data_IF_660039182925
#
_entry.id   IF_660039182925
#
_cell.length_a   1.000
_cell.length_b   1.000
_cell.length_c   1.000
_cell.angle_alpha   90.00
_cell.angle_beta   90.00
_cell.angle_gamma   90.00
#
_symmetry.space_group_name_H-M   'P 1'
#
loop_
_entity.id
_entity.type
_entity.pdbx_description
1 polymer ?
#
# COMPACT_ATOMS: atom_id res chain seq x y z
N UNK A 1 11.51 18.37 34.72
CA UNK A 1 11.53 18.77 32.95
C UNK A 1 13.52 18.78 32.32
N UNK A 2 14.47 18.52 32.63
CA UNK A 2 15.83 18.01 32.38
C UNK A 2 15.94 16.92 32.51
N UNK A 3 15.18 15.78 33.81
CA UNK A 3 15.66 14.43 33.98
C UNK A 3 14.78 13.84 33.36
N UNK A 4 13.32 14.28 32.88
CA UNK A 4 12.44 13.45 31.90
C UNK A 4 12.71 13.67 30.75
N UNK A 5 13.47 14.55 30.10
CA UNK A 5 14.31 14.49 28.68
C UNK A 5 15.33 13.48 28.88
N UNK A 6 15.84 13.73 29.79
CA UNK A 6 17.14 12.50 29.16
C UNK A 6 16.64 10.86 29.43
N UNK A 7 15.61 10.57 29.82
CA UNK A 7 15.23 9.37 29.74
C UNK A 7 14.29 8.86 28.96
N UNK A 8 13.00 10.12 28.12
CA UNK A 8 12.87 9.99 26.85
C UNK A 8 13.83 9.79 25.77
N UNK A 9 15.34 10.67 26.19
CA UNK A 9 16.05 10.54 24.93
C UNK A 9 16.85 9.05 24.96
N UNK A 10 17.05 8.26 26.27
CA UNK A 10 17.16 7.02 26.10
C UNK A 10 16.57 5.98 25.93
N UNK A 11 15.20 6.21 25.65
CA UNK A 11 14.32 5.17 26.10
C UNK A 11 14.06 5.53 24.31
N UNK A 12 14.27 6.48 23.39
CA UNK A 12 14.44 6.68 21.64
C UNK A 12 15.42 6.03 21.04
N UNK A 13 16.89 5.86 21.54
CA UNK A 13 17.89 5.32 21.80
C UNK A 13 17.94 3.97 21.90
N UNK A 14 17.27 3.32 22.63
CA UNK A 14 17.32 2.04 23.11
C UNK A 14 16.29 1.41 21.66
N UNK A 15 15.17 2.19 21.36
CA UNK A 15 13.94 1.78 20.28
C UNK A 15 15.20 1.95 18.70
N UNK A 16 15.72 2.25 18.44
CA UNK A 16 16.61 2.34 17.33
C UNK A 16 17.67 1.43 17.21
N UNK A 17 17.88 0.99 18.87
CA UNK A 17 18.89 -0.05 18.88
C UNK A 17 20.59 0.33 18.26
N UNK A 18 20.78 1.93 18.85
CA UNK A 18 22.19 2.47 18.44
C UNK A 18 22.71 2.01 20.19
N UNK A 19 23.93 0.91 20.20
CA UNK A 19 25.19 0.91 21.53
C UNK A 19 25.70 2.07 21.26
N UNK A 20 25.53 3.33 21.88
CA UNK A 20 26.95 3.99 22.05
C UNK A 20 27.80 3.31 23.44
N UNK A 21 28.78 2.61 22.54
CA UNK A 21 30.08 2.24 22.94
C UNK A 21 30.76 3.86 23.21
N UNK A 22 31.43 4.11 24.55
CA UNK A 22 31.88 5.27 24.27
C UNK A 22 33.50 5.09 23.38
N UNK A 23 33.94 5.98 22.50
CA UNK A 23 35.01 5.88 22.43
C UNK A 23 36.02 7.27 22.77
N UNK A 24 36.65 6.57 23.72
CA UNK A 24 37.69 7.10 24.31
C UNK A 24 38.99 7.81 22.99
N UNK A 25 38.64 9.03 22.96
CA UNK A 25 39.77 9.60 22.27
C UNK A 25 40.97 9.10 22.68
N UNK A 26 41.69 8.76 21.81
CA UNK A 26 43.45 8.40 21.16
C UNK A 26 43.89 9.26 20.38
N UNK A 27 44.93 10.48 20.59
CA UNK A 27 45.90 10.99 19.51
C UNK A 27 46.65 10.58 18.69
N UNK A 28 46.84 10.97 17.71
CA UNK A 28 47.92 11.00 16.87
C UNK A 28 48.37 10.04 16.14
N UNK A 29 48.88 9.72 15.29
CA UNK A 29 49.56 9.08 14.18
C UNK A 29 49.21 9.21 12.21
N UNK A 30 50.00 10.08 11.96
CA UNK A 30 50.00 10.16 10.37
C UNK A 30 50.31 8.50 9.60
N UNK A 31 49.57 8.55 8.71
CA UNK A 31 49.73 7.19 8.17
C UNK A 31 49.50 7.56 6.51
N UNK A 32 50.83 7.56 5.65
CA UNK A 32 51.24 8.16 4.58
C UNK A 32 49.81 6.76 3.72
N UNK A 33 49.65 7.10 2.18
CA UNK A 33 48.84 6.38 1.17
C UNK A 33 49.97 5.93 0.48
N UNK A 34 49.59 4.81 0.09
CA UNK A 34 50.88 4.37 -1.18
C UNK A 34 49.68 4.48 -2.49
N UNK A 35 49.92 4.89 -3.68
CA UNK A 35 49.75 5.09 -4.61
C UNK A 35 49.03 2.99 -5.06
N UNK A 36 48.25 3.02 -5.63
CA UNK A 36 48.20 1.70 -6.71
C UNK A 36 47.71 2.31 -7.60
N UNK A 37 48.51 1.43 -9.19
CA UNK A 37 47.91 1.85 -10.45
C UNK A 37 46.83 0.85 -11.37
N UNK A 38 46.25 1.41 -11.73
CA UNK A 38 44.97 1.31 -12.33
C UNK A 38 45.77 0.09 -13.89
N UNK A 39 45.15 -1.10 -13.85
CA UNK A 39 45.69 -2.01 -15.12
C UNK A 39 44.20 -2.02 -15.52
N UNK A 40 43.88 -1.69 -16.24
CA UNK A 40 42.91 -1.94 -17.51
C UNK A 40 42.66 -3.32 -17.47
N UNK A 41 41.09 -3.64 -17.36
CA UNK A 41 40.83 -5.11 -18.03
C UNK A 41 39.63 -5.13 -19.65
N UNK A 42 40.17 -6.05 -20.18
CA UNK A 42 40.04 -6.81 -21.19
C UNK A 42 38.55 -6.93 -21.90
N UNK A 43 38.08 -6.67 -22.83
CA UNK A 43 36.34 -7.08 -23.26
C UNK A 43 36.53 -8.61 -23.30
N UNK A 44 34.92 -8.69 -22.91
CA UNK A 44 34.64 -10.10 -23.26
C UNK A 44 33.68 -10.41 -24.03
N UNK A 45 33.88 -11.58 -24.71
CA UNK A 45 33.51 -11.53 -26.57
C UNK A 45 31.69 -12.02 -26.47
N UNK A 46 30.74 -11.37 -27.09
CA UNK A 46 29.32 -11.90 -27.37
C UNK A 46 29.21 -13.15 -27.93
N UNK A 47 28.16 -13.96 -26.98
CA UNK A 47 27.74 -15.48 -27.38
C UNK A 47 26.10 -14.77 -27.93
N UNK A 48 26.75 -14.98 -29.35
CA UNK A 48 24.72 -15.19 -29.97
C UNK A 48 24.62 -17.00 -29.94
N UNK A 49 23.17 -16.32 -29.17
CA UNK A 49 21.99 -17.20 -29.14
C UNK A 49 21.20 -17.72 -30.02
N UNK A 50 21.07 -19.01 -31.22
CA UNK A 50 20.29 -19.31 -31.86
C UNK A 50 18.55 -19.21 -31.83
N UNK A 51 18.06 -18.29 -32.88
CA UNK A 51 16.79 -18.96 -32.92
C UNK A 51 16.31 -20.05 -33.65
N UNK A 52 15.49 -20.49 -32.81
CA UNK A 52 14.62 -21.71 -33.39
C UNK A 52 13.34 -21.09 -33.48
N UNK A 53 13.01 -21.08 -34.81
CA UNK A 53 11.88 -20.94 -35.64
C UNK A 53 10.78 -22.30 -35.79
N UNK A 54 10.11 -22.28 -34.63
CA UNK A 54 9.00 -23.54 -35.01
C UNK A 54 7.74 -22.90 -36.17
N UNK A 55 7.62 -23.97 -37.25
CA UNK A 55 6.75 -24.00 -38.30
C UNK A 55 5.83 -24.51 -37.77
N UNK A 56 4.82 -24.16 -37.56
CA UNK A 56 3.34 -24.82 -37.30
C UNK A 56 2.81 -24.98 -38.71
N UNK A 57 2.25 -26.75 -39.48
CA UNK A 57 1.62 -27.00 -40.76
C UNK A 57 0.68 -26.60 -40.63
N UNK A 58 -0.19 -25.90 -41.53
CA UNK A 58 -1.48 -25.42 -42.09
C UNK A 58 -2.06 -26.82 -42.60
N UNK A 59 -2.85 -27.38 -42.44
CA UNK A 59 -3.95 -28.53 -42.43
C UNK A 59 -5.66 -28.13 -43.68
N UNK A 60 -4.83 -28.31 -44.77
CA UNK A 60 -6.04 -27.79 -45.94
C UNK A 60 -7.31 -29.22 -45.71
N UNK A 61 -8.02 -28.11 -45.37
CA UNK A 61 -9.30 -29.07 -45.23
C UNK A 61 -10.31 -29.25 -47.05
N UNK A 62 -10.85 -30.38 -47.21
CA UNK A 62 -11.46 -30.60 -48.55
C UNK A 62 -12.64 -29.48 -48.28
N UNK A 63 -12.77 -28.88 -49.76
CA UNK A 63 -14.12 -28.74 -49.77
C UNK A 63 -15.18 -29.63 -50.68
N UNK A 64 -15.85 -29.56 -49.98
CA UNK A 64 -17.08 -30.43 -50.85
C UNK A 64 -18.12 -29.83 -51.30
N UNK A 65 -18.30 -29.70 -53.29
CA UNK A 65 -18.87 -28.84 -53.37
C UNK A 65 -20.25 -30.03 -53.60
N UNK A 66 -21.66 -29.70 -53.24
CA UNK A 66 -22.37 -30.38 -53.70
C UNK A 66 -23.85 -29.67 -54.31
N UNK A 67 -23.62 -29.90 -55.58
CA UNK A 67 -24.68 -28.81 -56.42
C UNK A 67 -26.16 -29.23 -56.01
N UNK A 68 -27.26 -28.25 -55.78
CA UNK A 68 -28.44 -28.60 -55.26
C UNK A 68 -29.33 -27.89 -56.97
N UNK A 69 -30.58 -29.11 -56.95
CA UNK A 69 -31.05 -27.82 -58.08
C UNK A 69 -31.55 -27.00 -58.56
N UNK A 70 -31.82 -25.96 -59.41
CA UNK A 70 -33.09 -24.78 -59.12
C UNK A 70 -34.61 -25.52 -59.40
N UNK A 71 -34.92 -24.33 -58.20
CA UNK A 71 -36.47 -24.91 -58.48
C UNK A 71 -36.91 -23.33 -58.37
N UNK A 72 -37.36 -23.35 -59.43
CA UNK A 72 -38.15 -21.88 -59.59
C UNK A 72 -39.27 -21.85 -58.70
N UNK A 73 -39.38 -20.57 -57.99
CA UNK A 73 -40.52 -20.39 -56.60
C UNK A 73 -40.97 -18.73 -57.43
N UNK A 74 -42.42 -18.64 -57.38
CA UNK A 74 -42.70 -16.97 -57.61
C UNK A 74 -42.44 -16.28 -56.50
N UNK A 75 -41.97 -14.71 -56.77
CA UNK A 75 -41.86 -14.11 -55.47
C UNK A 75 -42.93 -13.75 -55.02
N UNK A 76 -43.21 -13.88 -53.68
CA UNK A 76 -43.68 -13.43 -52.55
C UNK A 76 -42.93 -12.14 -51.93
N UNK A 77 -43.94 -11.25 -52.00
CA UNK A 77 -43.92 -9.81 -51.11
C UNK A 77 -43.21 -10.00 -49.77
N UNK A 78 -42.33 -10.48 -49.74
CA UNK A 78 -41.38 -10.06 -48.33
C UNK A 78 -41.65 -8.54 -47.36
N UNK A 79 -42.27 -7.93 -47.34
CA UNK A 79 -42.84 -7.22 -46.34
C UNK A 79 -41.31 -7.03 -45.32
N UNK A 80 -40.91 -6.53 -45.70
CA UNK A 80 -39.06 -6.05 -44.39
C UNK A 80 -39.82 -5.56 -43.84
N UNK A 81 -40.17 -5.85 -42.35
CA UNK A 81 -40.23 -5.48 -41.27
C UNK A 81 -38.85 -4.92 -40.69
N UNK A 82 -38.45 -3.85 -41.00
CA UNK A 82 -37.33 -3.04 -40.21
C UNK A 82 -37.71 -3.38 -38.83
N UNK A 83 -36.30 -3.84 -38.30
CA UNK A 83 -36.62 -3.89 -36.51
C UNK A 83 -36.96 -2.75 -36.42
N UNK A 84 -37.68 -2.13 -35.29
CA UNK A 84 -37.75 -1.11 -34.70
C UNK A 84 -36.93 -1.13 -33.70
N UNK A 85 -35.81 -0.34 -33.25
CA UNK A 85 -35.19 -0.60 -32.44
C UNK A 85 -35.74 0.28 -31.31
N UNK A 86 -35.72 0.34 -30.05
CA UNK A 86 -35.80 0.67 -29.12
C UNK A 86 -35.41 2.08 -29.01
N UNK A 87 -35.56 3.47 -28.81
CA UNK A 87 -35.13 4.29 -28.85
C UNK A 87 -34.25 4.36 -27.56
N UNK A 88 -32.78 5.15 -27.38
CA UNK A 88 -32.14 5.28 -26.42
C UNK A 88 -33.59 6.17 -24.98
N UNK A 89 -33.00 5.98 -23.94
CA UNK A 89 -33.32 6.36 -22.70
C UNK A 89 -32.61 8.09 -22.76
N UNK A 90 -33.23 9.18 -23.16
CA UNK A 90 -33.09 10.53 -22.51
C UNK A 90 -32.13 10.30 -21.14
N UNK A 91 -31.01 10.78 -21.56
CA UNK A 91 -29.99 10.99 -20.43
C UNK A 91 -29.22 12.66 -19.98
N UNK A 92 -30.01 14.14 -20.79
CA UNK A 92 -30.49 14.83 -20.10
C UNK A 92 -30.76 15.06 -19.28
N UNK A 93 -30.14 15.87 -18.27
CA UNK A 93 -30.50 15.84 -16.89
C UNK A 93 -29.13 16.94 -15.74
N UNK A 94 -29.03 16.72 -14.41
CA UNK A 94 -28.22 17.74 -13.95
C UNK A 94 -27.16 16.61 -13.58
N UNK A 95 -26.24 17.24 -13.71
CA UNK A 95 -24.54 16.75 -13.30
C UNK A 95 -24.27 16.60 -11.85
N UNK A 96 -24.13 15.14 -11.58
CA UNK A 96 -23.39 15.13 -9.75
C UNK A 96 -22.43 14.79 -9.87
N UNK A 97 -21.12 14.18 -10.58
CA UNK A 97 -19.98 13.80 -10.76
C UNK A 97 -19.20 13.86 -9.48
N UNK A 98 -19.82 12.70 -8.31
CA UNK A 98 -19.38 12.12 -7.25
C UNK A 98 -20.10 10.85 -6.68
N UNK A 99 -19.45 10.22 -5.72
CA UNK A 99 -19.72 8.98 -5.21
C UNK A 99 -21.41 9.06 -4.84
N UNK A 100 -21.97 8.06 -5.14
CA UNK A 100 -23.29 7.07 -4.61
C UNK A 100 -23.37 5.75 -3.81
N UNK A 101 -24.33 5.26 -3.42
CA UNK A 101 -24.78 4.21 -3.18
C UNK A 101 -26.61 3.53 -3.78
N UNK A 102 -26.74 2.52 -3.69
CA UNK A 102 -27.76 2.14 -3.92
C UNK A 102 -28.62 2.01 -2.46
N UNK A 103 -30.24 2.23 -2.42
CA UNK A 103 -30.77 1.91 -1.44
C UNK A 103 -30.76 0.00 -0.89
N UNK A 104 -30.71 -0.51 -2.02
CA UNK A 104 -30.94 -1.75 -2.19
C UNK A 104 -30.15 -2.62 -3.07
N UNK A 105 -30.19 -3.77 -3.25
CA UNK A 105 -29.75 -4.51 -4.51
C UNK A 105 -31.07 -3.99 -5.60
N UNK A 106 -30.56 -3.46 -6.82
CA UNK A 106 -31.35 -3.03 -8.15
C UNK A 106 -30.39 -3.29 -9.50
N UNK A 107 -31.37 -3.83 -10.09
CA UNK A 107 -30.93 -4.18 -11.43
C UNK A 107 -30.41 -2.31 -12.13
N UNK A 108 -29.41 -2.61 -12.88
CA UNK A 108 -28.62 -1.41 -13.73
C UNK A 108 -28.94 -2.12 -15.35
N UNK A 109 -28.88 -0.69 -16.20
CA UNK A 109 -29.35 -1.35 -17.39
C UNK A 109 -28.48 -0.12 -18.31
N UNK A 110 -28.45 -0.47 -19.56
CA UNK A 110 -27.96 -0.10 -20.83
C UNK A 110 -29.03 1.18 -21.16
N UNK A 111 -28.34 1.77 -22.20
CA UNK A 111 -29.51 3.05 -23.17
C UNK A 111 -30.50 2.35 -23.30
N UNK A 112 -30.71 1.43 -23.67
CA UNK A 112 -32.06 0.41 -24.27
C UNK A 112 -32.92 -0.05 -23.22
N UNK A 113 -32.96 -0.03 -22.09
CA UNK A 113 -33.27 -0.03 -20.76
C UNK A 113 -33.19 -1.76 -20.66
N UNK A 114 -32.04 -2.51 -21.37
CA UNK A 114 -32.09 -3.67 -21.19
C UNK A 114 -30.87 -4.10 -20.24
N UNK A 115 -31.91 -5.15 -19.08
CA UNK A 115 -30.74 -5.46 -17.90
C UNK A 115 -29.30 -5.66 -18.31
N UNK A 116 -28.44 -5.49 -17.88
CA UNK A 116 -27.11 -5.52 -17.96
C UNK A 116 -26.49 -6.35 -16.84
N UNK A 117 -26.65 -5.57 -15.71
CA UNK A 117 -26.31 -6.44 -14.12
C UNK A 117 -27.22 -5.64 -13.24
N UNK A 118 -26.26 -6.21 -11.62
CA UNK A 118 -27.34 -5.56 -10.50
C UNK A 118 -26.07 -4.89 -10.11
N UNK A 119 -26.81 -4.20 -9.59
CA UNK A 119 -25.77 -3.15 -8.50
C UNK A 119 -26.16 -3.41 -7.26
N UNK A 120 -25.07 -3.39 -6.29
CA UNK A 120 -25.35 -3.87 -5.33
C UNK A 120 -25.60 -2.53 -3.93
N UNK A 121 -26.58 -2.78 -2.73
CA UNK A 121 -25.88 -2.24 -1.49
C UNK A 121 -24.93 -2.19 -0.70
N UNK A 122 -24.40 -0.74 -0.81
CA UNK A 122 -22.66 -0.74 0.77
C UNK A 122 -21.77 -1.03 -0.73
N UNK A 123 -22.34 -0.57 -2.12
CA UNK A 123 -21.16 -0.44 -2.93
C UNK A 123 -21.15 0.90 -3.43
N UNK A 124 -19.72 1.50 -3.48
CA UNK A 124 -19.78 2.98 -3.94
C UNK A 124 -19.73 2.80 -5.28
N UNK A 125 -20.48 3.67 -5.78
CA UNK A 125 -20.66 4.10 -7.94
C UNK A 125 -20.34 5.42 -7.89
N UNK A 126 -19.63 6.07 -8.87
CA UNK A 126 -19.41 6.94 -9.21
C UNK A 126 -20.77 7.51 -10.02
N UNK A 127 -21.46 8.59 -9.77
CA UNK A 127 -22.72 8.95 -10.20
C UNK A 127 -22.43 10.01 -11.24
N UNK A 128 -22.63 9.75 -12.38
CA UNK A 128 -22.51 11.20 -13.32
C UNK A 128 -23.49 12.00 -13.58
N UNK A 129 -24.73 11.81 -13.81
CA UNK A 129 -25.80 12.69 -13.78
C UNK A 129 -27.16 11.64 -13.23
N UNK A 130 -27.98 12.73 -12.74
CA UNK A 130 -29.69 12.42 -12.69
C UNK A 130 -30.14 12.49 -13.64
N UNK A 131 -30.53 11.60 -14.14
CA UNK A 131 -31.42 12.26 -15.68
C UNK A 131 -32.88 12.53 -15.87
N UNK A 132 -33.27 13.70 -16.72
CA UNK A 132 -34.78 14.27 -16.65
C UNK A 132 -35.72 12.45 -16.49
N UNK A 133 -35.41 11.99 -17.36
CA UNK A 133 -36.04 10.09 -17.65
C UNK A 133 -36.17 9.73 -16.24
N UNK A 134 -35.89 10.17 -15.00
CA UNK A 134 -36.23 9.18 -13.95
C UNK A 134 -34.99 8.45 -13.49
N UNK A 135 -34.33 8.66 -14.51
CA UNK A 135 -32.78 7.34 -14.62
C UNK A 135 -31.63 8.36 -13.66
N UNK A 136 -30.83 7.31 -12.92
CA UNK A 136 -29.32 8.13 -12.95
C UNK A 136 -28.04 7.39 -13.71
N UNK A 137 -27.25 7.79 -14.20
CA UNK A 137 -25.95 7.38 -14.93
C UNK A 137 -25.18 7.42 -14.34
N UNK A 138 -24.60 5.93 -14.00
CA UNK A 138 -23.42 5.22 -13.07
C UNK A 138 -22.13 4.84 -13.59
N UNK A 139 -21.30 4.73 -12.80
CA UNK A 139 -19.85 3.81 -13.36
C UNK A 139 -19.93 2.68 -12.88
N UNK A 140 -20.30 1.48 -13.38
CA UNK A 140 -20.35 -0.22 -13.13
C UNK A 140 -19.49 -0.93 -14.27
N UNK A 141 -17.90 -1.06 -13.17
CA UNK A 141 -16.77 -1.38 -14.11
C UNK A 141 -16.56 -0.58 -14.67
N UNK A 142 -16.29 -1.02 -16.40
CA UNK A 142 -15.65 0.26 -17.54
C UNK A 142 -16.94 0.87 -17.82
N UNK A 143 -18.21 0.63 -18.04
CA UNK A 143 -19.41 0.59 -18.19
C UNK A 143 -20.12 2.19 -17.93
N UNK A 144 -21.39 2.49 -18.55
CA UNK A 144 -22.15 3.14 -18.02
C UNK A 144 -22.99 3.31 -17.87
N UNK A 145 -23.79 2.28 -17.40
CA UNK A 145 -25.21 2.14 -16.54
C UNK A 145 -26.34 3.13 -16.42
N UNK A 146 -27.43 2.59 -16.56
CA UNK A 146 -28.64 3.88 -15.65
C UNK A 146 -29.46 2.80 -14.85
N UNK A 147 -29.23 3.37 -13.62
CA UNK A 147 -30.24 3.11 -12.43
C UNK A 147 -31.19 4.05 -11.73
N UNK A 148 -32.58 3.52 -11.73
CA UNK A 148 -33.81 4.27 -11.21
C UNK A 148 -32.83 5.30 -10.28
N UNK A 149 -33.20 6.71 -10.59
CA UNK A 149 -32.46 7.54 -9.50
C UNK A 149 -33.40 7.60 -7.79
N UNK A 150 -34.72 6.61 -7.68
CA UNK A 150 -35.10 6.68 -6.80
C UNK A 150 -34.21 5.77 -5.82
N UNK A 151 -33.82 4.79 -6.33
CA UNK A 151 -33.21 4.17 -5.41
C UNK A 151 -31.48 4.52 -5.04
N UNK A 152 -30.89 5.65 -6.09
CA UNK A 152 -29.87 6.54 -5.08
C UNK A 152 -29.87 7.14 -3.79
N UNK A 153 -28.60 6.73 -3.42
CA UNK A 153 -28.50 7.74 -1.74
C UNK A 153 -26.81 8.25 -1.92
N UNK A 154 -26.97 9.27 -1.37
CA UNK A 154 -25.38 10.04 -1.22
C UNK A 154 -25.09 9.92 0.26
N UNK A 155 -25.44 9.16 1.03
CA UNK A 155 -24.86 9.05 2.01
C UNK A 155 -24.65 7.53 2.31
N UNK A 156 -23.49 6.85 2.85
CA UNK A 156 -22.54 6.14 2.68
C UNK A 156 -23.55 5.12 3.73
N UNK A 157 -24.00 3.64 3.14
CA UNK A 157 -24.59 2.98 3.46
C UNK A 157 -24.21 1.42 3.55
N UNK A 158 -22.41 1.40 2.91
CA UNK A 158 -21.43 0.14 3.72
C UNK A 158 -21.51 -0.52 5.12
N UNK A 159 -21.71 -1.24 5.05
CA UNK A 159 -21.00 -2.04 6.61
C UNK A 159 -19.46 -1.62 6.77
N UNK A 160 -19.44 -1.26 8.28
CA UNK A 160 -18.21 -1.03 8.56
C UNK A 160 -17.50 -2.54 8.43
N UNK A 161 -16.56 -2.11 7.99
CA UNK A 161 -15.45 -3.73 7.64
C UNK A 161 -14.60 -4.13 8.50
N UNK A 162 -13.69 -2.99 9.07
CA UNK A 162 -12.41 -3.25 9.56
C UNK A 162 -12.76 -3.13 11.04
N UNK A 163 -12.48 -4.65 11.76
CA UNK A 163 -12.84 -4.80 13.40
C UNK A 163 -11.54 -4.03 13.87
N UNK A 164 -11.56 -3.30 14.65
CA UNK A 164 -10.86 -2.39 15.87
C UNK A 164 -10.85 -3.23 17.24
N UNK A 165 -11.62 -3.88 17.52
CA UNK A 165 -11.68 -4.60 19.10
C UNK A 165 -10.80 -5.52 19.48
N UNK A 166 -10.62 -6.28 18.52
CA UNK A 166 -9.61 -7.30 18.49
C UNK A 166 -8.34 -7.55 19.10
N UNK A 167 -7.67 -7.98 20.12
CA UNK A 167 -6.33 -7.45 20.41
C UNK A 167 -5.14 -7.62 19.61
N UNK A 168 -5.59 -8.84 18.42
CA UNK A 168 -4.82 -8.74 17.58
C UNK A 168 -5.26 -8.72 16.23
N UNK A 169 -4.61 -7.88 15.34
CA UNK A 169 -5.16 -7.74 13.95
C UNK A 169 -4.25 -8.20 12.91
N UNK A 170 -4.68 -9.72 12.65
CA UNK A 170 -3.67 -10.60 12.09
C UNK A 170 -3.51 -10.08 10.53
N UNK A 171 -2.56 -10.84 9.53
CA UNK A 171 -2.24 -10.90 8.05
C UNK A 171 -3.52 -11.10 7.16
N UNK A 172 -4.19 -12.53 7.92
CA UNK A 172 -5.46 -12.38 7.37
C UNK A 172 -6.77 -12.03 7.33
N UNK A 173 -6.64 -11.00 8.46
CA UNK A 173 -7.90 -10.06 9.20
C UNK A 173 -7.57 -9.41 7.61
N UNK A 174 -6.51 -8.27 7.72
CA UNK A 174 -5.96 -7.32 6.74
C UNK A 174 -6.26 -7.71 5.08
N UNK A 175 -5.92 -9.08 5.04
CA UNK A 175 -6.26 -9.80 3.36
C UNK A 175 -7.71 -9.52 3.23
N UNK A 176 -8.78 -10.27 3.72
CA UNK A 176 -9.91 -10.46 3.56
C UNK A 176 -10.81 -9.05 3.60
N UNK A 177 -10.19 -7.97 5.03
CA UNK A 177 -10.72 -6.72 5.02
C UNK A 177 -10.26 -5.59 3.83
N UNK A 178 -9.32 -5.90 3.14
CA UNK A 178 -8.78 -5.55 1.66
C UNK A 178 -9.62 -5.86 0.82
N UNK A 179 -9.76 -6.87 0.81
CA UNK A 179 -10.77 -7.33 -0.54
C UNK A 179 -12.15 -6.58 -0.30
N UNK A 180 -12.55 -6.45 0.87
CA UNK A 180 -14.01 -6.34 1.50
C UNK A 180 -14.03 -4.76 1.00
N UNK A 181 -12.98 -4.11 1.58
CA UNK A 181 -12.94 -2.71 1.14
C UNK A 181 -12.77 -2.10 -0.45
N UNK A 182 -12.09 -3.13 -1.31
CA UNK A 182 -12.04 -3.19 -2.73
C UNK A 182 -13.39 -3.24 -3.15
N UNK A 183 -14.55 -3.84 -2.72
CA UNK A 183 -15.43 -4.39 -3.45
C UNK A 183 -15.58 -3.23 -3.12
N UNK A 184 -16.23 -2.20 -1.75
CA UNK A 184 -17.74 -1.49 -1.08
C UNK A 184 -16.84 -0.57 -2.10
N UNK A 185 -15.32 0.00 -2.31
CA UNK A 185 -15.10 1.36 -2.90
C UNK A 185 -14.16 1.12 -3.78
N UNK A 186 -13.84 0.40 -5.14
CA UNK A 186 -13.66 0.38 -5.89
C UNK A 186 -13.19 1.44 -6.90
N UNK A 187 -13.95 1.86 -6.61
CA UNK A 187 -14.37 3.64 -7.79
C UNK A 187 -13.23 4.11 -7.03
N UNK A 188 -12.55 4.16 -5.94
CA UNK A 188 -12.04 5.17 -5.45
C UNK A 188 -10.52 4.52 -4.47
N UNK A 189 -10.79 3.06 -4.53
CA UNK A 189 -9.48 2.23 -3.47
C UNK A 189 -9.16 1.10 -4.73
N UNK A 190 -7.97 0.70 -5.05
CA UNK A 190 -7.32 -0.26 -5.79
C UNK A 190 -6.14 -1.17 -4.63
N UNK A 191 -6.84 -2.66 -5.00
CA UNK A 191 -5.69 -3.00 -4.11
C UNK A 191 -4.94 -4.00 -5.20
N UNK A 192 -3.32 -3.60 -5.11
CA UNK A 192 -2.07 -4.45 -5.78
C UNK A 192 -1.26 -5.11 -4.95
N UNK A 193 -0.75 -6.08 -5.47
CA UNK A 193 0.27 -7.10 -4.87
C UNK A 193 1.83 -6.84 -5.18
N UNK A 194 2.50 -6.41 -4.89
CA UNK A 194 4.16 -5.36 -4.78
C UNK A 194 5.26 -7.07 -4.79
N UNK A 195 4.48 -8.39 -4.26
CA UNK A 195 5.48 -9.07 -4.60
C UNK A 195 5.26 -10.20 -3.44
N UNK A 196 6.12 -11.38 -2.94
CA UNK A 196 5.35 -12.23 -1.65
C UNK A 196 6.55 -12.44 -0.83
N UNK A 197 6.18 -12.55 0.35
CA UNK A 197 7.37 -12.40 1.39
C UNK A 197 7.94 -14.42 1.53
N UNK A 198 8.78 -14.81 2.16
CA UNK A 198 9.83 -15.65 2.08
C UNK A 198 8.81 -16.93 2.31
N UNK A 199 7.52 -16.81 3.35
CA UNK A 199 6.69 -18.00 3.34
C UNK A 199 5.25 -17.62 2.59
N UNK A 200 5.47 -16.73 1.10
CA UNK A 200 4.55 -16.74 0.17
C UNK A 200 3.20 -15.91 0.32
N UNK A 201 3.31 -14.91 1.51
CA UNK A 201 2.24 -13.95 1.73
C UNK A 201 2.41 -13.12 0.66
N UNK A 202 1.06 -12.49 0.07
CA UNK A 202 1.26 -11.18 -0.79
C UNK A 202 1.89 -10.60 -0.01
N UNK A 203 2.35 -9.36 -0.79
CA UNK A 203 2.63 -7.89 0.04
C UNK A 203 1.93 -7.02 -0.72
N UNK A 204 0.84 -6.96 0.11
CA UNK A 204 -0.20 -5.68 -0.33
C UNK A 204 -0.11 -4.28 -0.15
N UNK A 205 -0.22 -3.35 -1.19
CA UNK A 205 -0.46 -2.05 -1.44
C UNK A 205 -1.66 -2.00 -2.03
N UNK A 206 -2.43 -0.41 -1.51
CA UNK A 206 -3.39 0.21 -1.45
C UNK A 206 -3.17 1.67 -2.74
N UNK A 207 -3.71 1.46 -3.03
CA UNK A 207 -4.01 3.17 -3.92
C UNK A 207 -5.33 3.41 -3.83
N UNK A 208 -5.34 5.33 -2.63
CA UNK A 208 -6.95 5.41 -2.78
C UNK A 208 -6.58 7.28 -3.39
N UNK A 209 -7.96 7.10 -3.99
CA UNK A 209 -7.85 8.28 -4.41
C UNK A 209 -7.84 8.71 -6.43
N UNK A 210 -7.72 9.34 -6.47
CA UNK A 210 -7.55 9.63 -8.19
C UNK A 210 -5.92 8.60 -8.62
N UNK A 211 -6.41 7.58 -9.05
CA UNK A 211 -5.08 6.64 -9.39
C UNK A 211 -4.24 7.52 -10.45
N UNK A 212 -4.67 8.31 -11.12
CA UNK A 212 -4.16 9.36 -12.40
C UNK A 212 -4.03 10.51 -12.03
N UNK A 213 -3.93 10.75 -10.39
CA UNK A 213 -3.84 11.95 -9.25
C UNK A 213 -1.77 12.50 -9.86
N UNK A 214 -1.25 13.22 -10.10
CA UNK A 214 0.31 13.21 -10.51
C UNK A 214 0.90 13.46 -9.29
N UNK A 215 0.46 13.97 -7.95
CA UNK A 215 0.89 14.01 -6.66
C UNK A 215 0.97 12.75 -5.95
N UNK A 216 1.62 12.20 -5.36
CA UNK A 216 1.61 10.92 -4.53
C UNK A 216 2.50 10.96 -2.91
N UNK A 217 1.37 10.75 -2.05
CA UNK A 217 2.17 10.13 -0.50
C UNK A 217 1.88 8.69 -0.64
N UNK A 218 3.00 8.70 -0.28
CA UNK A 218 3.47 6.98 0.24
C UNK A 218 3.74 6.79 1.57
N UNK A 219 2.95 5.93 2.06
CA UNK A 219 2.89 5.28 3.23
C UNK A 219 3.11 4.43 3.69
N UNK A 220 4.05 3.40 4.57
CA UNK A 220 4.30 2.10 5.17
C UNK A 220 3.87 2.13 6.46
N UNK A 221 3.59 0.69 6.93
CA UNK A 221 3.76 0.31 8.02
C UNK A 221 4.20 -1.08 8.29
N UNK A 222 4.59 -1.42 9.35
CA UNK A 222 4.39 -2.16 10.25
C UNK A 222 5.95 -3.20 9.09
N UNK A 223 7.29 -2.63 9.63
CA UNK A 223 8.41 -3.13 8.28
C UNK A 223 8.65 -4.36 9.58
N UNK A 224 8.85 -3.85 10.74
CA UNK A 224 9.06 -4.48 12.19
C UNK A 224 8.01 -5.32 12.64
N UNK A 225 7.84 -6.23 12.40
CA UNK A 225 7.56 -7.63 12.85
C UNK A 225 6.58 -7.16 14.25
N UNK A 226 7.03 -6.47 15.06
CA UNK A 226 6.23 -6.46 16.42
C UNK A 226 5.42 -5.24 16.37
N UNK A 227 5.69 -4.24 15.49
CA UNK A 227 4.80 -3.06 15.26
C UNK A 227 3.81 -3.35 14.94
N UNK A 228 3.06 -4.25 14.40
CA UNK A 228 1.22 -4.86 14.08
C UNK A 228 0.15 -3.95 14.49
N UNK A 229 0.11 -3.17 15.24
CA UNK A 229 -0.60 -1.94 16.03
C UNK A 229 -1.19 -0.94 14.60
N UNK A 230 0.44 -0.61 13.94
CA UNK A 230 0.05 0.30 12.86
C UNK A 230 -0.60 -0.28 11.72
N UNK A 231 -0.45 -1.50 11.13
CA UNK A 231 -1.40 -2.03 10.35
C UNK A 231 -2.43 -2.03 11.01
N UNK A 232 -3.61 -2.53 11.99
CA UNK A 232 -4.89 -2.54 12.49
C UNK A 232 -5.23 -1.00 12.59
N UNK A 233 -3.73 0.08 12.75
CA UNK A 233 -4.52 1.93 12.62
C UNK A 233 -4.71 2.11 11.80
N UNK A 234 -3.92 1.60 10.28
CA UNK A 234 -3.85 2.14 8.85
C UNK A 234 -5.49 1.49 7.73
N UNK A 235 -5.38 0.51 8.61
CA UNK A 235 -6.57 -0.65 8.06
C UNK A 235 -7.89 0.57 8.31
N UNK A 236 -7.79 1.29 9.45
CA UNK A 236 -9.18 1.73 9.73
C UNK A 236 -8.97 3.26 9.15
N UNK A 237 -7.55 3.75 9.53
CA UNK A 237 -7.71 5.04 8.39
C UNK A 237 -8.17 5.06 6.89
N UNK A 238 -7.70 3.96 6.28
CA UNK A 238 -8.09 3.56 5.04
C UNK A 238 -9.53 3.41 4.61
N UNK A 239 -10.06 2.64 5.45
CA UNK A 239 -11.74 2.49 6.09
C UNK A 239 -12.53 4.18 6.09
N UNK A 240 -11.97 4.74 6.50
CA UNK A 240 -12.45 5.90 7.30
C UNK A 240 -12.30 6.96 6.21
N UNK A 241 -11.60 6.98 5.39
CA UNK A 241 -11.02 8.16 4.22
C UNK A 241 -11.77 7.20 3.44
N UNK A 242 -12.29 5.94 2.93
CA UNK A 242 -13.07 5.58 1.51
C UNK A 242 -14.47 5.92 2.05
N UNK A 243 -14.80 5.76 3.60
CA UNK A 243 -16.70 6.49 4.21
C UNK A 243 -17.13 8.00 3.87
N UNK A 244 -15.47 8.35 4.18
CA UNK A 244 -15.86 9.85 4.55
C UNK A 244 -15.62 10.79 2.92
N UNK A 245 -14.98 9.87 1.91
CA UNK A 245 -14.59 10.47 0.75
C UNK A 245 -15.49 11.52 -0.09
N UNK A 246 -16.47 11.40 0.05
CA UNK A 246 -17.26 12.24 -0.81
C UNK A 246 -18.41 13.32 0.32
N UNK A 247 -18.43 13.42 1.51
CA UNK A 247 -18.86 14.24 2.52
C UNK A 247 -17.85 14.44 3.84
N UNK A 248 -16.96 13.84 4.06
CA UNK A 248 -16.17 14.36 4.94
C UNK A 248 -15.16 15.56 4.22
N UNK A 249 -14.56 16.68 5.13
CA UNK A 249 -14.14 18.10 4.63
C UNK A 249 -12.67 17.87 5.95
N UNK A 250 -11.41 18.58 5.75
CA UNK A 250 -10.31 18.77 6.53
C UNK A 250 -9.99 20.26 5.69
N UNK A 251 -9.91 20.95 6.57
CA UNK A 251 -9.80 22.35 6.65
C UNK A 251 -10.54 22.94 5.87
N UNK A 252 -12.05 23.10 5.73
CA UNK A 252 -12.76 23.52 4.74
C UNK A 252 -12.52 22.75 3.28
N UNK A 253 -11.18 21.93 2.95
CA UNK A 253 -11.60 20.98 1.48
C UNK A 253 -12.22 19.43 1.74
N UNK A 254 -13.39 19.35 0.43
CA UNK A 254 -13.34 18.10 0.89
C UNK A 254 -12.78 16.87 0.56
N UNK A 255 -12.64 15.67 1.04
CA UNK A 255 -11.56 14.60 0.99
C UNK A 255 -11.89 14.27 -0.50
N UNK A 256 -12.52 14.38 -1.03
CA UNK A 256 -12.68 13.92 -2.86
C UNK A 256 -12.02 14.93 -3.55
N UNK A 257 -12.06 16.35 -3.03
CA UNK A 257 -11.25 17.04 -3.73
C UNK A 257 -9.47 17.17 -3.35
N UNK A 258 -9.56 16.63 -1.98
CA UNK A 258 -7.81 16.08 -2.12
C UNK A 258 -7.12 14.90 -2.53
N UNK A 259 -8.49 13.83 -2.50
CA UNK A 259 -7.66 12.82 -3.02
C UNK A 259 -7.94 12.29 -4.60
N UNK A 260 -8.68 13.54 -5.45
CA UNK A 260 -8.55 13.55 -6.81
C UNK A 260 -7.29 14.08 -7.28
N UNK A 261 -6.61 14.85 -6.45
CA UNK A 261 -5.19 15.61 -7.09
C UNK A 261 -4.16 14.79 -6.73
N UNK A 262 -4.39 14.52 -5.16
CA UNK A 262 -3.10 13.92 -4.26
C UNK A 262 -3.58 12.38 -4.26
N UNK A 263 -3.44 11.36 -4.74
CA UNK A 263 -3.44 9.93 -4.46
C UNK A 263 -2.54 9.62 -3.29
N UNK A 264 -3.28 8.12 -2.18
CA UNK A 264 -2.10 7.96 -1.14
C UNK A 264 -1.93 6.42 -1.83
N UNK A 265 -0.85 5.94 -1.70
CA UNK A 265 -0.41 5.12 -1.91
C UNK A 265 0.27 4.25 -0.63
N UNK A 266 0.17 3.19 -0.02
CA UNK A 266 -0.09 2.37 1.39
C UNK A 266 0.28 1.18 1.47
N UNK A 267 1.31 0.92 1.90
CA UNK A 267 1.82 -0.23 2.44
C UNK A 267 1.20 -0.64 3.89
N UNK A 268 0.20 -1.02 4.06
CA UNK A 268 -0.09 -1.33 5.72
C UNK A 268 0.49 -2.75 6.31
N UNK A 269 0.77 -3.26 6.05
CA UNK A 269 1.73 -4.45 6.35
C UNK A 269 3.09 -4.75 5.49
N UNK A 270 4.43 -4.01 5.84
CA UNK A 270 5.47 -4.27 5.21
C UNK A 270 6.00 -6.05 5.14
N UNK A 271 5.89 -6.42 6.24
CA UNK A 271 6.29 -7.45 6.87
C UNK A 271 5.70 -8.77 7.69
N UNK A 272 4.49 -9.45 6.64
CA UNK A 272 3.68 -10.46 7.26
C UNK A 272 4.18 -11.42 7.51
N UNK A 273 5.25 -11.98 7.80
CA UNK A 273 5.73 -12.83 7.70
C UNK A 273 6.29 -12.46 9.48
N UNK A 274 7.07 -11.70 9.50
CA UNK A 274 7.33 -11.15 10.97
C UNK A 274 6.36 -11.06 11.86
N UNK A 275 5.38 -10.32 11.34
CA UNK A 275 3.92 -10.00 11.98
C UNK A 275 3.49 -11.48 11.97
N UNK A 276 3.35 -11.96 11.68
CA UNK A 276 2.77 -13.49 11.96
C UNK A 276 3.98 -13.79 13.14
N UNK A 277 5.18 -14.42 13.27
CA UNK A 277 5.74 -14.82 14.07
C UNK A 277 5.75 -13.98 15.39
N UNK A 278 5.77 -12.74 15.44
CA UNK A 278 5.85 -11.93 16.48
C UNK A 278 3.87 -12.19 16.91
N UNK A 279 2.89 -12.35 16.43
CA UNK A 279 1.62 -12.46 17.23
C UNK A 279 1.33 -13.91 17.56
N UNK A 280 2.07 -15.03 16.57
CA UNK A 280 1.87 -16.56 16.34
C UNK A 280 2.84 -17.67 16.72
N UNK A 281 3.93 -16.98 17.04
CA UNK A 281 5.33 -17.38 17.05
C UNK A 281 5.63 -18.74 15.57
N UNK A 282 6.97 -19.56 15.65
CA UNK A 282 7.34 -19.56 14.33
C UNK A 282 6.32 -20.73 13.58
N UNK A 283 5.82 -21.32 14.81
CA UNK A 283 4.50 -22.41 14.23
C UNK A 283 3.82 -22.28 13.15
N UNK A 284 3.25 -21.04 12.72
CA UNK A 284 2.80 -20.28 11.65
C UNK A 284 3.19 -20.14 10.67
N UNK A 285 4.45 -20.29 10.52
CA UNK A 285 5.66 -19.98 9.04
C UNK A 285 5.21 -21.37 8.19
N UNK A 286 4.65 -21.59 7.20
CA UNK A 286 3.92 -22.71 6.29
C UNK A 286 5.48 -23.62 6.33
N UNK A 287 6.20 -22.57 5.91
CA UNK A 287 7.61 -23.64 5.01
C UNK A 287 8.21 -23.85 6.33
N UNK A 288 8.63 -25.08 6.17
CA UNK A 288 9.09 -26.50 7.22
C UNK A 288 10.63 -25.35 7.35
N UNK A 289 11.64 -24.90 6.36
CA UNK A 289 13.38 -25.17 6.83
C UNK A 289 13.46 -23.52 7.34
N UNK A 290 12.61 -22.56 6.41
CA UNK A 290 12.21 -21.14 7.08
C UNK A 290 12.13 -21.36 9.37
N UNK A 291 10.92 -21.98 9.48
CA UNK A 291 10.18 -22.65 10.78
C UNK A 291 11.58 -23.07 11.60
N UNK A 292 12.14 -24.08 11.33
CA UNK A 292 12.76 -24.65 11.91
C UNK A 292 14.25 -23.93 12.23
N UNK A 293 14.75 -22.68 11.20
CA UNK A 293 15.77 -21.48 11.05
C UNK A 293 15.34 -21.07 12.26
N UNK A 294 13.95 -20.26 12.17
CA UNK A 294 13.52 -19.24 13.50
C UNK A 294 14.19 -19.58 14.39
N UNK A 295 13.98 -20.81 15.01
CA UNK A 295 14.35 -21.41 16.76
C UNK A 295 15.34 -21.61 16.74
N UNK A 296 16.63 -21.93 15.69
CA UNK A 296 17.85 -21.87 15.57
C UNK A 296 17.95 -20.11 15.99
N UNK A 297 17.63 -19.32 14.93
CA UNK A 297 18.38 -17.98 14.88
C UNK A 297 17.73 -16.58 16.50
N UNK A 298 16.68 -17.61 16.81
CA UNK A 298 16.15 -17.06 18.19
C UNK A 298 16.80 -17.02 19.24
N UNK A 299 17.61 -17.89 19.51
CA UNK A 299 18.53 -17.50 20.95
C UNK A 299 18.08 -17.40 22.23
N UNK A 300 17.17 -18.21 22.15
CA UNK A 300 15.81 -17.94 23.39
C UNK A 300 15.15 -16.38 23.42
N UNK A 301 15.26 -16.20 22.21
CA UNK A 301 14.62 -14.66 22.26
C UNK A 301 13.11 -14.82 22.52
N UNK A 302 12.01 -14.24 23.41
CA UNK A 302 10.62 -14.66 23.33
C UNK A 302 10.00 -13.82 21.72
N UNK A 303 9.60 -14.62 20.77
CA UNK A 303 9.45 -14.45 19.24
C UNK A 303 8.00 -13.39 19.30
N UNK A 304 7.55 -12.57 20.67
CA UNK A 304 6.53 -11.25 20.62
C UNK A 304 7.39 -10.18 20.46
N UNK A 305 8.76 -10.09 21.08
CA UNK A 305 9.39 -9.24 20.61
C UNK A 305 9.92 -9.01 19.48
N UNK A 306 9.91 -9.80 18.38
CA UNK A 306 10.98 -10.40 17.11
C UNK A 306 10.63 -9.07 16.02
N UNK A 307 11.25 -8.36 15.91
CA UNK A 307 11.52 -7.48 14.91
C UNK A 307 11.98 -7.60 13.27
N UNK A 308 12.92 -8.76 13.12
CA UNK A 308 13.52 -9.21 11.81
C UNK A 308 12.24 -9.76 11.24
N UNK A 309 12.31 -10.38 9.63
CA UNK A 309 11.42 -10.53 8.78
C UNK A 309 11.79 -12.06 9.18
N UNK A 310 11.30 -13.39 8.26
CA UNK A 310 11.54 -14.67 8.77
C UNK A 310 12.77 -15.67 8.71
N UNK A 311 13.37 -14.62 7.92
CA UNK A 311 14.82 -15.05 7.88
C UNK A 311 16.18 -14.59 8.75
N UNK A 312 15.63 -13.98 10.17
CA UNK A 312 16.40 -12.93 10.32
C UNK A 312 16.90 -11.91 10.18
N UNK A 313 16.49 -10.83 9.32
CA UNK A 313 16.81 -9.99 8.87
C UNK A 313 15.87 -8.95 9.06
N UNK A 314 16.55 -7.56 9.42
CA UNK A 314 15.77 -6.60 9.62
C UNK A 314 15.31 -5.79 8.72
N UNK A 315 14.35 -5.71 8.06
CA UNK A 315 14.16 -4.52 6.56
C UNK A 315 14.65 -3.76 6.79
N UNK A 316 14.56 -3.41 7.69
CA UNK A 316 14.83 -1.11 8.04
C UNK A 316 16.58 -1.17 8.41
N UNK A 317 17.38 -2.12 7.67
CA UNK A 317 18.81 -2.37 7.79
C UNK A 317 19.31 -2.67 6.53
N UNK A 318 18.42 -3.32 5.34
CA UNK A 318 18.84 -4.28 4.16
C UNK A 318 19.14 -3.04 2.90
N UNK A 319 18.58 -1.52 3.45
CA UNK A 319 18.87 -0.84 2.06
C UNK A 319 19.89 -0.62 1.92
N UNK A 320 20.59 -0.24 0.33
CA UNK A 320 22.14 -0.24 0.69
C UNK A 320 22.97 1.32 1.07
N UNK A 321 22.39 2.24 1.17
CA UNK A 321 22.77 3.08 1.46
C UNK A 321 23.10 3.22 3.07
N UNK A 322 24.44 3.04 3.38
CA UNK A 322 24.85 2.81 4.77
C UNK A 322 24.62 1.39 5.37
N UNK A 323 24.68 0.88 4.24
CA UNK A 323 24.61 -0.83 4.35
C UNK A 323 25.62 -1.22 5.61
N UNK A 324 25.15 -2.83 6.68
CA UNK A 324 26.07 -3.31 7.03
C UNK A 324 26.75 -2.28 8.32
N UNK A 325 26.62 -0.90 7.87
CA UNK A 325 26.76 -0.04 9.17
C UNK A 325 26.43 0.00 10.45
N UNK A 326 27.05 -0.98 11.42
CA UNK A 326 26.69 -0.80 12.84
C UNK A 326 26.00 -2.12 12.77
N UNK A 327 24.80 -2.77 14.05
CA UNK A 327 23.98 -3.68 14.27
C UNK A 327 24.79 -5.39 14.44
N UNK A 328 23.46 -5.77 14.13
CA UNK A 328 24.31 -7.47 14.21
C UNK A 328 24.72 -8.00 13.17
N UNK A 329 25.49 -8.78 13.54
CA UNK A 329 26.38 -9.57 12.77
C UNK A 329 25.67 -11.15 12.07
N UNK A 330 24.96 -11.55 12.95
CA UNK A 330 24.66 -12.95 12.66
C UNK A 330 22.82 -12.56 12.26
N UNK A 331 21.79 -13.42 11.56
CA UNK A 331 20.64 -12.99 11.55
C UNK A 331 20.23 -13.86 13.05
N UNK A 332 18.81 -12.55 13.21
CA UNK A 332 18.27 -12.86 14.57
C UNK A 332 17.25 -12.03 14.61
N UNK A 333 17.28 -11.87 15.91
CA UNK A 333 15.32 -10.88 16.24
C UNK A 333 15.47 -9.27 15.37
N UNK A 334 16.64 -8.70 15.66
CA UNK A 334 16.33 -7.27 14.69
C UNK A 334 18.05 -7.16 14.60
N UNK A 335 18.17 -6.10 14.06
CA UNK A 335 19.67 -4.72 13.28
C UNK A 335 20.39 -5.88 12.31
N UNK A 336 20.04 -7.15 12.08
CA UNK A 336 21.00 -7.65 11.29
C UNK A 336 20.25 -7.93 9.68
N UNK A 337 21.58 -6.68 9.27
CA UNK A 337 21.31 -6.01 7.71
C UNK A 337 21.21 -7.30 6.38
N UNK A 338 21.49 -8.33 6.83
CA UNK A 338 21.81 -9.26 5.57
C UNK A 338 23.39 -9.56 5.21
N UNK A 339 23.07 -10.91 3.84
CA UNK A 339 25.01 -10.30 3.03
C UNK A 339 25.02 -9.51 2.46
N UNK A 340 23.41 -9.04 2.11
CA UNK A 340 23.71 -8.17 0.53
C UNK A 340 22.63 -7.18 0.83
N UNK A 341 23.10 -6.02 -0.01
CA UNK A 341 21.63 -4.98 0.38
C UNK A 341 20.46 -5.47 -0.93
N UNK A 342 19.39 -4.83 -0.32
CA UNK A 342 18.41 -4.85 -1.05
C UNK A 342 17.78 -6.61 -1.34
N UNK A 343 18.42 -7.32 -0.51
CA UNK A 343 18.30 -8.92 -0.75
C UNK A 343 16.71 -9.60 -0.38
N UNK A 344 16.24 -8.79 0.61
CA UNK A 344 14.74 -9.52 1.01
C UNK A 344 13.66 -9.23 -0.11
N UNK A 345 12.39 -10.24 0.27
CA UNK A 345 11.44 -9.66 -0.84
C UNK A 345 10.69 -8.46 -0.15
N UNK A 346 10.81 -7.97 0.87
CA UNK A 346 9.96 -7.65 1.63
C UNK A 346 10.77 -5.64 1.41
N UNK A 347 12.12 -5.73 1.45
CA UNK A 347 12.97 -4.68 0.97
C UNK A 347 12.63 -4.14 -0.73
N UNK A 348 12.83 -5.26 -1.09
CA UNK A 348 12.40 -5.28 -3.10
C UNK A 348 11.13 -5.00 -3.01
N UNK A 349 10.13 -5.09 -2.71
CA UNK A 349 8.68 -4.65 -2.78
C UNK A 349 8.49 -3.33 -2.79
N UNK A 350 8.96 -2.82 -1.80
CA UNK A 350 9.05 -1.18 -0.90
C UNK A 350 9.69 -0.31 -2.34
N UNK A 351 10.74 -0.73 -2.90
CA UNK A 351 11.58 -0.25 -3.66
C UNK A 351 10.89 -0.06 -4.99
N UNK A 352 10.91 -1.18 -5.08
CA UNK A 352 9.96 -1.63 -6.45
C UNK A 352 8.47 -0.50 -6.68
N UNK A 353 7.54 -0.58 -5.74
CA UNK A 353 6.34 0.42 -5.64
C UNK A 353 6.93 1.64 -5.47
N UNK A 354 7.89 2.36 -5.00
CA UNK A 354 8.53 3.49 -4.39
C UNK A 354 8.69 4.18 -5.80
N UNK A 355 9.58 2.98 -6.57
CA UNK A 355 9.94 3.37 -8.26
C UNK A 355 8.66 3.87 -9.21
N UNK A 356 8.22 2.87 -8.66
CA UNK A 356 6.74 2.72 -9.33
C UNK A 356 5.99 3.99 -9.52
N UNK A 357 5.71 4.48 -8.10
CA UNK A 357 4.39 5.51 -7.95
C UNK A 357 5.19 6.91 -7.57
N UNK A 358 6.29 7.18 -7.66
CA UNK A 358 7.55 8.25 -7.51
C UNK A 358 7.04 9.42 -6.63
N UNK A 359 7.14 8.91 -5.16
CA UNK A 359 6.08 9.51 -4.28
C UNK A 359 7.06 11.07 -3.84
N UNK A 360 6.15 12.09 -4.12
CA UNK A 360 6.19 13.48 -3.75
C UNK A 360 6.96 13.56 -1.99
N UNK A 361 5.99 12.56 -1.16
CA UNK A 361 6.26 12.44 0.39
C UNK A 361 6.10 11.06 0.46
N UNK A 362 7.42 10.86 2.13
CA UNK A 362 6.90 9.58 2.08
C UNK A 362 6.52 9.44 3.94
N UNK A 363 5.51 8.86 4.70
CA UNK A 363 5.01 8.71 5.96
C UNK A 363 5.57 7.06 6.24
N UNK A 364 6.59 7.13 7.13
CA UNK A 364 7.04 5.72 7.97
C UNK A 364 6.66 5.36 8.88
N UNK A 365 5.46 4.80 9.30
CA UNK A 365 4.73 4.22 10.82
C UNK A 365 5.77 3.37 10.80
N UNK A 366 5.79 3.63 12.31
CA UNK A 366 7.02 2.82 13.28
C UNK A 366 6.25 2.59 15.22
N UNK A 367 6.43 2.03 15.82
CA UNK A 367 6.69 1.94 17.07
C UNK A 367 8.22 1.66 17.68
N UNK A 368 7.89 2.16 19.00
CA UNK A 368 7.03 3.41 19.76
C UNK A 368 8.01 4.25 20.26
N UNK A 369 7.50 5.50 21.01
CA UNK A 369 8.06 6.38 21.59
C UNK A 369 7.30 7.82 21.74
N UNK A 370 6.32 7.74 20.91
CA UNK A 370 5.92 9.32 20.18
C UNK A 370 6.69 10.42 20.05
N UNK A 371 8.20 9.93 19.23
CA UNK A 371 9.01 10.64 18.53
C UNK A 371 8.75 10.65 16.70
N UNK A 372 9.43 12.03 16.15
CA UNK A 372 9.73 11.69 14.98
C UNK A 372 10.95 11.75 14.55
N UNK A 373 11.03 11.05 12.86
CA UNK A 373 12.83 11.07 12.71
C UNK A 373 12.28 11.85 11.48
N UNK A 374 13.39 12.92 11.41
CA UNK A 374 13.40 13.40 10.01
C UNK A 374 14.62 14.02 9.76
N UNK A 375 15.28 14.58 8.28
CA UNK A 375 16.49 14.59 8.38
C UNK A 375 16.83 16.16 8.46
N UNK A 376 15.98 17.14 8.45
CA UNK A 376 16.17 18.58 9.06
C UNK A 376 13.94 19.14 8.70
N UNK A 377 14.19 19.95 10.12
CA UNK A 377 13.18 21.21 9.69
C UNK A 377 12.59 21.27 8.15
N UNK A 378 11.40 20.81 8.53
CA UNK A 378 10.40 21.20 6.71
C UNK A 378 9.13 21.57 7.39
N UNK A 379 8.44 22.25 6.44
CA UNK A 379 7.03 22.18 6.45
C UNK A 379 6.21 21.02 7.38
N UNK A 380 6.90 19.99 6.31
CA UNK A 380 6.20 19.07 6.50
C UNK A 380 6.04 18.34 8.31
N UNK A 381 7.52 18.29 8.62
CA UNK A 381 8.23 18.17 10.44
C UNK A 381 7.42 18.92 10.99
N UNK A 382 7.30 20.12 10.52
CA UNK A 382 6.28 21.58 11.85
C UNK A 382 5.07 21.35 11.64
N UNK A 383 4.20 20.68 10.61
CA UNK A 383 3.08 20.30 10.58
C UNK A 383 2.48 18.60 11.40
N UNK A 384 3.48 17.63 11.18
CA UNK A 384 3.72 16.53 11.89
C UNK A 384 3.53 16.77 13.68
N UNK A 385 4.52 17.69 13.79
CA UNK A 385 4.56 18.12 15.42
C UNK A 385 3.17 18.96 15.29
N UNK A 386 2.99 19.56 14.99
CA UNK A 386 1.90 20.53 15.41
C UNK A 386 0.83 19.63 15.90
N UNK A 387 0.44 18.49 14.70
CA UNK A 387 -0.34 17.61 14.76
C UNK A 387 -0.86 16.08 15.91
N UNK A 388 0.72 15.81 15.89
CA UNK A 388 1.20 14.79 17.06
C UNK A 388 1.44 15.15 18.37
N UNK A 389 2.58 16.31 18.58
CA UNK A 389 3.31 16.52 19.62
C UNK A 389 4.21 15.61 19.68
N UNK A 390 4.44 15.15 18.82
CA UNK A 390 5.74 13.87 18.72
C UNK A 390 6.86 14.43 18.65
N UNK A 391 7.88 13.89 19.82
CA UNK A 391 9.05 15.07 20.05
C UNK A 391 10.37 14.47 18.81
N UNK A 392 10.26 16.07 18.03
CA UNK A 392 11.77 15.66 17.07
C UNK A 392 12.60 15.10 17.54
N UNK A 393 13.28 14.07 16.75
CA UNK A 393 14.96 13.69 16.81
C UNK A 393 15.34 13.95 15.16
N UNK A 394 15.90 14.96 14.75
CA UNK A 394 17.00 15.32 13.47
C UNK A 394 17.88 13.77 13.45
N UNK A 395 18.03 13.11 12.44
CA UNK A 395 18.45 12.35 11.98
C UNK A 395 20.11 12.68 11.54
N UNK A 396 20.64 12.23 11.90
CA UNK A 396 22.53 12.88 11.34
C UNK A 396 22.38 12.29 9.88
N UNK A 397 23.50 12.76 9.11
CA UNK A 397 23.67 12.49 7.99
C UNK A 397 24.35 10.67 7.79
N UNK A 398 24.70 10.14 8.97
CA UNK A 398 24.88 9.04 8.89
C UNK A 398 23.81 7.59 8.69
N UNK A 399 24.03 7.39 7.83
CA UNK A 399 22.97 6.23 7.18
C UNK A 399 23.47 4.63 7.54
N UNK A 400 22.70 3.89 7.73
CA UNK A 400 22.35 2.91 8.47
C UNK A 400 21.93 1.31 8.03
N UNK A 401 21.24 1.92 6.33
CA UNK A 401 21.16 0.87 5.85
C UNK A 401 19.70 1.04 5.98
N UNK A 402 18.57 2.02 6.42
CA UNK A 402 17.32 2.32 6.74
C UNK A 402 16.50 2.64 5.78
N UNK A 403 15.15 2.76 5.42
CA UNK A 403 14.30 3.22 4.10
C UNK A 403 14.44 4.58 3.96
N UNK A 404 14.28 5.36 5.52
CA UNK A 404 15.03 6.86 5.15
C UNK A 404 16.26 7.15 4.28
N UNK A 405 17.01 6.19 4.52
CA UNK A 405 17.96 6.46 4.01
C UNK A 405 18.30 6.31 2.07
N UNK A 406 17.52 5.10 2.28
CA UNK A 406 17.33 5.35 0.92
C UNK A 406 16.53 6.25 0.36
N UNK A 407 15.14 7.01 1.14
CA UNK A 407 14.46 7.99 0.22
C UNK A 407 15.27 8.97 0.46
N UNK A 408 16.29 9.24 1.18
CA UNK A 408 16.80 10.53 1.77
C UNK A 408 18.33 10.68 0.46
N UNK A 409 18.44 9.45 0.08
CA UNK A 409 19.33 9.85 -1.27
C UNK A 409 19.20 10.43 -2.49
N UNK A 410 18.02 10.28 -2.59
CA UNK A 410 16.29 9.74 -3.32
C UNK A 410 16.11 11.34 -3.45
N UNK A 411 16.76 12.19 -2.72
CA UNK A 411 15.66 13.74 -2.27
C UNK A 411 14.45 13.53 -1.81
N UNK A 412 14.37 12.40 -1.46
CA UNK A 412 12.41 11.52 -1.37
C UNK A 412 11.92 12.35 -0.13
N UNK A 413 11.14 13.56 0.17
CA UNK A 413 11.05 14.10 1.57
C UNK A 413 10.07 13.47 2.33
N UNK A 414 10.67 13.17 3.52
CA UNK A 414 10.01 11.55 4.43
C UNK A 414 10.01 12.29 6.06
N UNK A 415 9.23 11.36 6.61
CA UNK A 415 9.05 11.18 8.43
C UNK A 415 8.90 9.82 8.82
N UNK A 416 9.54 9.41 9.51
CA UNK A 416 9.02 8.69 10.09
C UNK A 416 8.40 8.97 11.68
N UNK A 417 7.13 8.09 11.87
CA UNK A 417 6.51 8.71 13.31
C UNK A 417 6.79 7.27 13.93
N UNK A 418 7.00 7.46 14.95
CA UNK A 418 7.21 6.20 16.23
C UNK A 418 5.88 6.27 17.10
N UNK A 419 4.70 5.43 16.86
CA UNK A 419 3.46 5.81 17.24
C UNK A 419 3.75 5.29 18.68
N UNK A 420 2.98 5.63 19.64
CA UNK A 420 2.75 4.82 20.94
C UNK A 420 3.99 5.12 22.02
N UNK A 421 3.55 5.15 23.66
CA UNK A 421 4.60 5.40 24.16
C UNK A 421 4.99 3.80 25.53
N UNK A 422 4.63 2.76 25.15
CA UNK A 422 4.76 1.44 25.41
C UNK A 422 5.76 1.05 24.71
N UNK A 423 6.84 -0.07 25.33
CA UNK A 423 7.79 -0.37 24.06
C UNK A 423 6.57 -1.39 23.30
N UNK A 424 7.18 -1.84 22.17
CA UNK A 424 6.58 -3.04 20.82
C UNK A 424 6.79 -4.01 21.74
N UNK A 425 5.87 -5.26 21.11
CA UNK A 425 4.22 -4.88 20.45
C UNK A 425 3.12 -3.72 21.60
N UNK A 426 3.11 -2.58 21.13
CA UNK A 426 2.27 -1.32 21.81
C UNK A 426 1.22 -1.96 22.51
N UNK A 427 0.94 -2.15 23.77
CA UNK A 427 -0.43 -2.72 24.69
C UNK A 427 -1.63 -1.98 23.81
N UNK A 428 -2.68 -3.06 23.58
CA UNK A 428 -3.89 -2.40 22.79
C UNK A 428 -4.41 -1.66 23.09
N UNK A 429 -4.84 -1.14 24.73
CA UNK A 429 -5.29 0.31 25.48
C UNK A 429 -4.66 1.09 24.58
N UNK A 430 -3.68 1.16 23.77
CA UNK A 430 -3.32 2.62 22.84
C UNK A 430 -3.69 2.51 21.84
N UNK A 431 -4.17 1.69 21.50
CA UNK A 431 -4.86 1.62 20.20
C UNK A 431 -5.89 3.07 20.02
N UNK A 432 -6.53 3.64 20.73
CA UNK A 432 -7.48 4.72 20.58
C UNK A 432 -6.69 5.82 20.44
N UNK A 433 -5.65 6.24 21.57
CA UNK A 433 -4.64 7.45 21.00
C UNK A 433 -3.82 7.55 20.23
N UNK A 434 -3.06 6.31 19.52
CA UNK A 434 -3.04 6.09 18.16
C UNK A 434 -3.92 6.51 16.99
N UNK A 435 -4.81 6.03 17.11
CA UNK A 435 -5.54 6.39 16.03
C UNK A 435 -5.93 7.59 16.53
N UNK A 436 -6.92 8.30 17.21
CA UNK A 436 -6.87 9.81 17.59
C UNK A 436 -5.70 10.82 17.02
N UNK A 437 -4.24 10.49 17.53
CA UNK A 437 -3.25 11.51 17.07
C UNK A 437 -3.31 11.42 15.45
N UNK A 438 -3.52 10.18 15.10
CA UNK A 438 -2.84 10.10 13.72
C UNK A 438 -3.76 9.72 12.89
N UNK A 439 -5.36 9.97 12.99
CA UNK A 439 -6.16 9.64 11.77
C UNK A 439 -6.03 10.89 10.90
N UNK A 440 -5.86 11.46 11.19
CA UNK A 440 -5.94 13.24 9.86
C UNK A 440 -4.48 13.16 9.54
N UNK A 441 -3.83 12.79 9.92
CA UNK A 441 -2.49 12.96 9.25
C UNK A 441 -2.39 12.73 7.92
N UNK A 442 -2.70 12.10 7.11
CA UNK A 442 -2.28 11.42 5.81
C UNK A 442 -3.34 12.42 5.08
N UNK A 443 -4.50 13.18 5.52
CA UNK A 443 -5.38 13.94 4.39
C UNK A 443 -4.49 14.98 4.44
N UNK A 444 -3.67 15.35 5.65
CA UNK A 444 -3.33 16.78 6.06
C UNK A 444 -1.74 16.72 5.37
N UNK A 445 -0.87 15.95 4.98
CA UNK A 445 -0.12 15.94 4.20
C UNK A 445 -0.55 15.88 3.09
N UNK A 446 -1.64 14.97 2.32
CA UNK A 446 -1.75 15.27 0.75
C UNK A 446 -2.73 16.52 0.41
N UNK A 447 -3.37 17.57 1.68
CA UNK A 447 -3.20 18.66 1.45
C UNK A 447 -2.47 19.66 1.20
N UNK A 448 -1.37 19.51 1.81
CA UNK A 448 -0.18 20.53 1.77
C UNK A 448 0.45 20.35 0.02
N UNK A 449 -0.13 19.52 -1.29
CA UNK A 449 0.46 19.16 -2.40
C UNK A 449 -0.99 19.67 -3.36
N UNK A 450 -2.39 20.10 -2.97
CA UNK A 450 -3.16 20.91 -3.63
C UNK A 450 -2.18 22.21 -4.12
#
# INVERSE_FOLDING_TARGET
>A
MKKTLKTLMLIAIIAMGINLTEAKAETSGEITVPETTVQEATTIPETTTPQETTVIPETTVPQETTTIPETTAKPEETTTVQPTTKPDVDTTGKNVKKGGYVKKNVSAYNLKLEKVTEVEKGVRYYVYKECNSGYSLIKVGNQKLLVETKYITYKCNAKKIVNTSDKKYSYSDMKVDLKKLEKAYGSILKVDIAGKSLDKRNLYYVTLGNAKAKKTVYVETSVHAREYMNTKFMMKVIEDYCRGYDTKKYKGKKYSTIFNNVKLVIMPMVNPDGVTISQYGPKKIRNAKLRENLYKIAGGVDFKIWKANARGIDINRNYAEGFDRGGAKTPGHKQYAGKTPISEPETKAQVSVVEKVKPDVVICYHQAGEVMYHLNHTKLSNMLYSMTHYTHIISGQTHYGTFSDYLDARNILNCTLETGLTPAPVKNSMYKKIYKTNKDVLVAVAKMYL
#
